data_IF_753880325114
#
_entry.id   IF_753880325114
#
_cell.length_a   1.000
_cell.length_b   1.000
_cell.length_c   1.000
_cell.angle_alpha   90.00
_cell.angle_beta   90.00
_cell.angle_gamma   90.00
#
_symmetry.space_group_name_H-M   'P 1'
#
loop_
_entity.id
_entity.type
_entity.pdbx_description
1 polymer ?
#
# COMPACT_ATOMS: atom_id res chain seq x y z
N UNK A 1 -26.63 29.46 37.30
CA UNK A 1 -27.88 29.63 36.65
C UNK A 1 -27.87 31.38 36.39
N UNK A 2 -27.30 32.08 37.27
CA UNK A 2 -27.28 33.90 36.94
C UNK A 2 -26.11 33.83 35.83
N UNK A 3 -25.16 33.35 35.55
CA UNK A 3 -23.77 33.66 34.31
C UNK A 3 -24.43 33.15 33.10
N UNK A 4 -25.55 32.03 32.93
CA UNK A 4 -26.25 31.87 31.71
C UNK A 4 -26.92 32.79 31.44
N UNK A 5 -27.76 32.98 32.10
CA UNK A 5 -28.90 34.20 31.31
C UNK A 5 -28.03 35.73 31.30
N UNK A 6 -27.11 35.85 32.30
CA UNK A 6 -26.45 37.17 31.58
C UNK A 6 -26.20 37.08 30.30
N UNK A 7 -25.13 35.41 30.01
CA UNK A 7 -24.95 35.46 28.64
C UNK A 7 -25.76 35.54 28.11
N UNK A 8 -26.94 35.10 28.01
CA UNK A 8 -28.38 34.87 26.97
C UNK A 8 -28.70 36.63 27.00
N UNK A 9 -28.74 37.21 27.97
CA UNK A 9 -29.32 38.48 27.34
C UNK A 9 -28.43 39.35 27.12
N UNK A 10 -26.72 39.17 27.12
CA UNK A 10 -25.80 39.99 26.36
C UNK A 10 -26.10 39.31 24.79
N UNK A 11 -26.56 37.60 24.50
CA UNK A 11 -26.53 37.36 23.25
C UNK A 11 -27.74 38.39 22.74
N UNK A 12 -29.11 38.12 23.52
CA UNK A 12 -30.06 39.20 22.79
C UNK A 12 -29.85 40.46 22.48
N UNK A 13 -29.28 41.31 23.37
CA UNK A 13 -28.36 42.91 22.79
C UNK A 13 -27.68 43.04 21.51
N UNK A 14 -26.98 41.40 20.92
CA UNK A 14 -26.47 41.76 19.40
C UNK A 14 -27.47 41.28 18.40
N UNK A 15 -27.09 42.13 17.41
CA UNK A 15 -27.73 41.44 15.97
C UNK A 15 -27.85 39.99 15.70
N UNK A 16 -28.83 40.02 15.22
CA UNK A 16 -29.36 38.51 14.87
C UNK A 16 -27.94 37.78 13.93
N UNK A 17 -27.49 38.74 12.69
CA UNK A 17 -27.03 38.45 11.99
C UNK A 17 -25.57 37.93 12.51
N UNK A 18 -25.21 39.02 13.66
CA UNK A 18 -23.86 38.81 13.98
C UNK A 18 -23.47 37.39 15.22
N UNK A 19 -24.82 37.24 15.72
CA UNK A 19 -25.07 35.89 16.33
C UNK A 19 -24.76 34.75 15.59
N UNK A 20 -25.24 34.76 14.74
CA UNK A 20 -25.30 34.04 13.57
C UNK A 20 -23.73 33.88 12.93
N UNK A 21 -23.78 34.46 12.75
CA UNK A 21 -22.13 34.53 11.78
C UNK A 21 -21.04 34.11 12.55
N UNK A 22 -21.10 34.68 14.46
CA UNK A 22 -20.15 34.38 15.46
C UNK A 22 -20.51 32.46 15.93
N UNK A 23 -21.24 32.19 15.49
CA UNK A 23 -21.50 30.32 15.81
C UNK A 23 -21.39 29.89 14.47
N UNK A 24 -21.02 30.23 12.92
CA UNK A 24 -20.77 29.93 12.01
C UNK A 24 -19.28 29.60 12.25
N UNK A 25 -18.48 30.71 12.79
CA UNK A 25 -16.87 30.83 13.23
C UNK A 25 -16.71 29.97 13.99
N UNK A 26 -17.37 29.48 14.82
CA UNK A 26 -17.33 28.52 16.22
C UNK A 26 -17.21 27.59 15.46
N UNK A 27 -18.64 26.90 14.97
CA UNK A 27 -18.68 25.36 14.46
C UNK A 27 -17.36 25.23 13.11
N UNK A 28 -17.19 26.07 12.52
CA UNK A 28 -15.94 26.26 11.74
C UNK A 28 -14.74 26.08 12.22
N UNK A 29 -14.29 26.68 13.58
CA UNK A 29 -13.03 26.47 14.25
C UNK A 29 -13.04 24.92 14.98
N UNK A 30 -14.27 24.41 15.28
CA UNK A 30 -14.74 23.08 16.03
C UNK A 30 -14.48 22.29 14.77
N UNK A 31 -15.19 22.61 13.69
CA UNK A 31 -14.55 21.41 12.65
C UNK A 31 -13.65 20.98 12.27
N UNK A 32 -12.53 22.86 12.50
CA UNK A 32 -11.21 22.26 11.65
C UNK A 32 -10.03 21.36 12.89
N UNK A 33 -10.70 21.77 14.17
CA UNK A 33 -10.23 21.11 15.23
C UNK A 33 -10.54 19.46 15.32
N UNK A 34 -11.21 19.35 14.96
CA UNK A 34 -12.31 17.53 14.66
C UNK A 34 -11.31 16.90 13.61
N UNK A 35 -11.24 17.95 12.52
CA UNK A 35 -10.39 16.93 10.77
C UNK A 35 -8.96 17.61 11.28
N UNK A 36 -8.42 18.38 11.94
CA UNK A 36 -7.23 18.01 12.60
C UNK A 36 -6.85 17.09 13.81
N UNK A 37 -7.45 16.37 14.45
CA UNK A 37 -7.41 15.16 15.52
C UNK A 37 -8.30 14.28 14.54
N UNK A 38 -9.00 14.01 13.23
CA UNK A 38 -9.24 12.78 12.40
C UNK A 38 -7.96 12.49 11.51
N UNK A 39 -7.26 13.74 10.81
CA UNK A 39 -6.21 13.21 10.36
C UNK A 39 -4.81 13.37 11.44
N UNK A 40 -4.66 13.30 12.46
CA UNK A 40 -3.94 12.96 13.26
C UNK A 40 -3.58 11.59 13.66
N UNK A 41 -5.08 10.94 14.19
CA UNK A 41 -5.53 9.42 14.20
C UNK A 41 -5.06 8.88 13.23
N UNK A 42 -5.28 9.57 11.61
CA UNK A 42 -5.16 8.49 10.39
C UNK A 42 -3.33 8.32 10.42
N UNK A 43 -2.70 9.98 10.71
CA UNK A 43 -1.41 10.01 10.46
C UNK A 43 -0.77 9.51 11.44
N UNK A 44 -1.30 8.95 12.95
CA UNK A 44 -0.61 8.20 13.82
C UNK A 44 0.16 6.86 13.95
N UNK A 45 -0.71 6.25 12.51
CA UNK A 45 -0.61 4.72 11.96
C UNK A 45 1.30 4.95 11.69
N UNK A 46 1.97 6.35 11.07
CA UNK A 46 3.17 6.33 10.36
C UNK A 46 3.82 7.74 11.39
N UNK A 47 3.87 7.64 12.61
CA UNK A 47 4.50 8.34 13.31
C UNK A 47 4.49 8.30 15.04
N UNK A 48 4.51 7.20 15.31
CA UNK A 48 4.39 6.61 16.84
C UNK A 48 6.13 6.00 16.76
N UNK A 49 6.84 7.01 16.88
CA UNK A 49 8.29 6.47 17.55
C UNK A 49 8.08 7.96 18.68
N UNK A 50 7.89 7.40 19.84
CA UNK A 50 8.06 7.76 21.63
C UNK A 50 7.19 8.27 21.98
N UNK A 51 6.39 6.88 22.60
CA UNK A 51 6.31 7.42 23.89
C UNK A 51 6.97 5.76 24.54
N UNK A 52 7.87 6.23 25.53
CA UNK A 52 8.20 5.32 26.35
C UNK A 52 6.97 5.10 27.71
N UNK A 53 6.25 4.17 27.33
CA UNK A 53 5.62 3.10 28.44
C UNK A 53 6.62 2.14 28.87
N UNK A 54 7.08 2.44 30.28
CA UNK A 54 7.08 1.69 30.40
C UNK A 54 6.35 0.62 31.28
N UNK A 55 6.18 -0.84 30.87
CA UNK A 55 5.80 -2.06 31.57
C UNK A 55 6.39 -2.86 30.58
N UNK A 56 7.05 -3.38 30.45
CA UNK A 56 7.68 -4.66 29.84
C UNK A 56 7.99 -5.75 31.57
N UNK A 57 7.70 -6.55 31.90
CA UNK A 57 8.12 -7.91 32.80
C UNK A 57 9.43 -7.88 31.88
N UNK A 58 10.55 -7.44 32.88
CA UNK A 58 12.16 -7.60 32.44
C UNK A 58 12.61 -9.43 31.88
N UNK A 59 12.64 -10.19 30.34
CA UNK A 59 13.19 -10.88 30.82
C UNK A 59 14.85 -10.66 30.76
N UNK A 60 15.53 -10.72 32.32
CA UNK A 60 16.77 -10.91 32.15
C UNK A 60 17.67 -11.03 30.79
N UNK A 61 18.05 -10.54 30.17
CA UNK A 61 19.16 -10.70 29.04
C UNK A 61 20.55 -10.11 29.78
N UNK A 62 21.55 -11.51 29.88
CA UNK A 62 22.92 -11.06 29.93
C UNK A 62 23.70 -10.77 28.99
N UNK A 63 24.36 -9.54 29.50
CA UNK A 63 25.21 -8.56 28.42
C UNK A 63 26.64 -9.31 27.72
N UNK A 64 26.60 -10.36 27.07
CA UNK A 64 27.73 -10.62 26.88
C UNK A 64 26.90 -11.90 25.54
N UNK A 65 26.80 -10.80 24.44
CA UNK A 65 27.89 -11.77 23.35
C UNK A 65 26.93 -10.73 21.76
N UNK A 66 27.74 -10.80 20.90
CA UNK A 66 27.67 -10.18 19.45
C UNK A 66 27.30 -10.89 19.03
N UNK A 67 25.66 -10.83 18.68
CA UNK A 67 25.06 -11.35 17.34
C UNK A 67 24.56 -11.05 16.43
N UNK A 68 24.74 -10.28 15.41
CA UNK A 68 24.03 -10.47 14.57
C UNK A 68 23.25 -12.14 14.27
N UNK A 69 22.14 -11.62 14.28
CA UNK A 69 21.33 -12.84 14.36
C UNK A 69 20.56 -12.86 12.91
N UNK A 70 21.57 -13.81 12.76
CA UNK A 70 21.43 -13.84 10.68
C UNK A 70 20.15 -13.71 10.36
N UNK A 71 19.94 -13.05 9.55
CA UNK A 71 18.74 -12.83 8.81
C UNK A 71 18.34 -14.09 8.47
N UNK A 72 19.28 -15.16 7.35
CA UNK A 72 19.20 -16.29 7.35
C UNK A 72 18.35 -17.48 8.34
N UNK A 73 19.17 -17.23 9.54
CA UNK A 73 18.28 -17.89 10.75
C UNK A 73 16.49 -17.79 10.78
N UNK A 74 16.41 -16.00 10.51
CA UNK A 74 15.37 -15.76 11.15
C UNK A 74 14.47 -15.90 9.67
N UNK A 75 14.93 -15.95 8.29
CA UNK A 75 14.04 -16.39 6.88
C UNK A 75 13.86 -18.02 6.99
N UNK A 76 14.89 -18.49 7.46
CA UNK A 76 14.73 -20.31 7.62
C UNK A 76 13.61 -20.38 8.38
N UNK A 77 13.71 -19.74 9.62
CA UNK A 77 12.41 -19.71 10.38
C UNK A 77 11.23 -19.51 9.77
N UNK A 78 11.01 -18.75 9.18
CA UNK A 78 10.09 -17.96 8.60
C UNK A 78 9.58 -19.31 7.63
N UNK A 79 10.11 -19.55 7.15
CA UNK A 79 10.54 -20.35 5.66
C UNK A 79 9.34 -21.63 5.92
N UNK A 80 9.55 -21.93 7.03
CA UNK A 80 9.91 -23.47 8.28
C UNK A 80 8.13 -23.19 9.03
N UNK A 81 7.90 -22.30 9.37
CA UNK A 81 6.59 -21.58 9.88
C UNK A 81 5.38 -22.44 9.35
N UNK A 82 4.32 -22.83 9.95
CA UNK A 82 3.79 -23.24 9.18
C UNK A 82 2.94 -21.96 9.31
N UNK A 83 2.13 -21.62 8.17
CA UNK A 83 0.65 -20.57 8.29
C UNK A 83 -0.13 -20.40 9.27
N UNK A 84 0.50 -19.67 10.42
CA UNK A 84 -0.37 -19.26 11.64
C UNK A 84 -1.68 -19.22 10.94
N UNK A 85 -2.81 -19.60 11.46
CA UNK A 85 -4.13 -18.77 11.87
C UNK A 85 -3.81 -17.28 11.74
N UNK A 86 -4.54 -16.58 10.98
CA UNK A 86 -4.63 -15.25 10.46
C UNK A 86 -5.53 -15.02 12.18
N UNK A 87 -5.48 -14.13 13.10
CA UNK A 87 -6.21 -13.44 14.27
C UNK A 87 -6.69 -12.63 13.59
N UNK A 88 -7.85 -12.68 13.02
CA UNK A 88 -8.39 -11.21 12.44
C UNK A 88 -8.85 -10.40 13.43
N UNK A 89 -8.35 -8.78 13.08
CA UNK A 89 -9.49 -7.84 14.06
C UNK A 89 -10.77 -7.58 13.59
N UNK A 90 -11.45 -7.13 14.81
CA UNK A 90 -12.91 -6.92 14.38
C UNK A 90 -13.87 -6.26 12.80
N UNK A 91 -12.94 -5.46 12.43
CA UNK A 91 -13.12 -4.76 11.22
C UNK A 91 -13.06 -5.91 9.82
N UNK A 92 -11.76 -6.68 10.26
CA UNK A 92 -11.43 -7.68 9.47
C UNK A 92 -12.19 -8.76 9.23
N UNK A 93 -12.65 -9.38 10.24
CA UNK A 93 -13.97 -10.21 10.43
C UNK A 93 -15.68 -9.64 9.76
N UNK A 94 -15.73 -8.49 10.10
CA UNK A 94 -16.79 -7.63 8.87
C UNK A 94 -16.53 -7.86 7.63
N UNK A 95 -15.76 -7.59 7.18
CA UNK A 95 -15.02 -7.39 5.80
C UNK A 95 -15.15 -8.97 5.07
N UNK A 96 -14.76 -9.54 6.00
CA UNK A 96 -14.82 -11.24 5.32
C UNK A 96 -16.06 -11.86 5.67
N UNK A 97 -17.11 -11.94 5.98
CA UNK A 97 -18.06 -11.94 5.89
C UNK A 97 -18.96 -11.22 4.77
N UNK A 98 -19.01 -9.95 4.71
CA UNK A 98 -19.25 -9.33 3.15
C UNK A 98 -18.87 -9.34 2.02
N UNK A 99 -17.57 -10.50 2.45
CA UNK A 99 -16.71 -10.93 0.95
C UNK A 99 -17.24 -11.68 0.10
N UNK A 100 -17.64 -11.82 -1.14
CA UNK A 100 -18.35 -12.81 -2.32
C UNK A 100 -17.53 -13.73 -1.71
N UNK A 101 -16.37 -13.97 -2.01
CA UNK A 101 -15.23 -14.60 -2.36
C UNK A 101 -14.19 -14.83 -0.41
N UNK A 102 -14.21 -16.04 0.12
CA UNK A 102 -13.67 -15.79 1.62
C UNK A 102 -11.98 -15.59 0.93
N UNK A 103 -11.18 -15.34 1.89
CA UNK A 103 -9.49 -15.67 1.98
C UNK A 103 -8.91 -16.84 1.90
N UNK A 104 -9.75 -17.64 2.51
CA UNK A 104 -9.39 -19.22 2.67
C UNK A 104 -10.04 -20.23 1.17
N UNK A 105 -11.04 -19.38 0.38
CA UNK A 105 -11.08 -20.16 -0.84
C UNK A 105 -10.36 -19.23 -1.77
N UNK A 106 -10.04 -18.19 -1.39
CA UNK A 106 -8.72 -17.47 -2.44
C UNK A 106 -7.57 -18.31 -2.18
N UNK A 107 -7.24 -18.58 -1.37
CA UNK A 107 -5.83 -19.85 -0.50
C UNK A 107 -6.27 -21.09 -1.49
N UNK A 108 -7.19 -21.72 -1.87
CA UNK A 108 -7.73 -22.78 -1.89
C UNK A 108 -7.80 -22.92 -3.64
N UNK A 109 -8.10 -21.70 -4.42
CA UNK A 109 -8.39 -21.52 -5.68
C UNK A 109 -7.28 -20.66 -6.65
N UNK A 110 -6.18 -20.26 -5.52
CA UNK A 110 -4.75 -19.53 -5.90
C UNK A 110 -4.10 -20.44 -7.60
N UNK A 111 -3.99 -21.80 -7.54
CA UNK A 111 -3.65 -22.58 -8.41
C UNK A 111 -5.00 -23.64 -9.19
N UNK A 112 -6.26 -22.92 -9.12
CA UNK A 112 -6.97 -23.32 -10.19
C UNK A 112 -7.37 -22.43 -11.46
N UNK A 113 -7.25 -21.27 -10.93
CA UNK A 113 -7.02 -19.88 -12.44
C UNK A 113 -5.49 -19.83 -13.05
N UNK A 114 -5.59 -20.13 -14.11
CA UNK A 114 -4.43 -19.44 -15.26
C UNK A 114 -5.29 -18.66 -16.18
N UNK A 115 -4.60 -17.71 -16.57
CA UNK A 115 -5.06 -16.55 -17.37
C UNK A 115 -4.62 -17.17 -18.62
N UNK A 116 -5.33 -17.32 -19.71
CA UNK A 116 -4.63 -18.03 -20.71
C UNK A 116 -5.29 -16.66 -22.12
N UNK A 117 -4.17 -16.44 -22.58
CA UNK A 117 -4.08 -15.88 -23.73
C UNK A 117 -4.38 -16.79 -25.15
N UNK A 118 -5.60 -16.24 -25.57
CA UNK A 118 -5.79 -16.71 -27.03
C UNK A 118 -4.87 -15.92 -28.70
N UNK A 119 -5.03 -14.84 -28.53
CA UNK A 119 -4.53 -14.16 -29.78
C UNK A 119 -3.59 -13.15 -29.20
N UNK A 120 -2.37 -12.88 -30.04
CA UNK A 120 -1.76 -11.38 -30.21
C UNK A 120 -2.05 -10.56 -31.07
N UNK A 121 -2.73 -9.51 -30.80
CA UNK A 121 -2.79 -8.42 -32.34
C UNK A 121 -2.32 -7.37 -31.67
N UNK A 122 -1.33 -6.97 -33.15
CA UNK A 122 -0.35 -5.71 -32.89
C UNK A 122 -1.19 -4.37 -33.60
N UNK A 123 -1.38 -3.83 -32.79
CA UNK A 123 -2.71 -2.43 -33.28
C UNK A 123 -1.41 -1.51 -33.94
N UNK A 124 -0.09 -1.34 -33.55
CA UNK A 124 0.79 -0.54 -34.15
C UNK A 124 1.98 -1.18 -33.60
N UNK A 125 3.34 -0.90 -34.78
CA UNK A 125 4.83 -0.96 -34.64
C UNK A 125 5.24 -1.41 -33.05
N UNK A 126 4.59 -0.62 -32.16
CA UNK A 126 5.77 -1.19 -30.80
C UNK A 126 4.17 -1.50 -29.83
N UNK A 127 3.13 -1.50 -30.21
CA UNK A 127 2.11 -2.15 -29.26
C UNK A 127 1.10 -3.15 -29.71
N UNK A 128 1.23 -4.25 -29.01
CA UNK A 128 1.43 -5.59 -28.60
C UNK A 128 0.25 -6.21 -27.82
N UNK A 129 -1.57 -6.31 -27.95
CA UNK A 129 -2.04 -7.03 -26.91
C UNK A 129 -2.27 -8.05 -27.32
N UNK A 130 -2.81 -8.59 -25.73
CA UNK A 130 -3.31 -9.98 -25.75
C UNK A 130 -5.05 -9.91 -25.08
N UNK A 131 -5.75 -11.02 -26.40
CA UNK A 131 -7.03 -11.06 -25.31
C UNK A 131 -6.92 -12.67 -24.65
N UNK A 132 -7.61 -12.22 -23.86
CA UNK A 132 -8.11 -13.27 -22.42
C UNK A 132 -8.96 -13.87 -22.46
N UNK A 133 -8.76 -15.38 -23.19
CA UNK A 133 -9.61 -16.68 -23.12
C UNK A 133 -10.07 -16.73 -21.88
N UNK A 134 -11.53 -16.82 -21.62
CA UNK A 134 -12.54 -16.66 -20.62
C UNK A 134 -12.98 -18.25 -20.70
N UNK A 135 -13.00 -18.72 -21.69
CA UNK A 135 -13.43 -20.64 -21.44
C UNK A 135 -12.07 -21.58 -21.10
N UNK A 136 -11.00 -21.25 -21.38
CA UNK A 136 -10.12 -21.65 -20.83
C UNK A 136 -9.85 -21.36 -19.79
N UNK A 137 -9.87 -21.31 -18.46
CA UNK A 137 -9.26 -21.27 -17.38
C UNK A 137 -8.56 -21.65 -16.65
N UNK A 138 -8.65 -23.20 -16.61
CA UNK A 138 -7.93 -23.82 -15.67
C UNK A 138 -6.56 -24.21 -16.40
N UNK A 139 -5.63 -24.51 -15.56
CA UNK A 139 -4.37 -24.54 -15.58
C UNK A 139 -4.13 -25.56 -16.65
N UNK A 140 -3.98 -25.34 -17.76
CA UNK A 140 -3.44 -26.49 -18.71
C UNK A 140 -1.62 -26.62 -18.24
N UNK A 141 -1.07 -27.07 -17.11
CA UNK A 141 -0.01 -26.98 -16.99
C UNK A 141 1.22 -27.17 -18.64
N UNK A 142 1.05 -25.98 -18.88
CA UNK A 142 1.93 -25.63 -20.17
C UNK A 142 3.37 -25.33 -19.22
N UNK A 143 4.09 -25.94 -18.69
CA UNK A 143 5.61 -25.91 -18.31
C UNK A 143 6.19 -25.05 -19.45
N UNK A 144 5.88 -24.02 -19.99
CA UNK A 144 7.13 -23.32 -20.94
C UNK A 144 7.56 -22.31 -20.01
N UNK A 145 8.43 -22.96 -19.35
CA UNK A 145 9.07 -21.54 -18.89
C UNK A 145 9.28 -20.29 -19.88
N UNK A 146 8.92 -18.91 -19.88
CA UNK A 146 9.11 -17.80 -20.67
C UNK A 146 9.80 -17.61 -20.74
N UNK A 147 10.76 -18.06 -22.45
CA UNK A 147 11.64 -17.75 -22.73
C UNK A 147 11.76 -16.10 -22.83
N UNK A 148 12.14 -15.23 -21.57
CA UNK A 148 12.49 -14.02 -22.07
C UNK A 148 12.78 -14.02 -22.63
N UNK A 149 13.29 -13.65 -23.98
CA UNK A 149 14.09 -13.10 -25.05
C UNK A 149 14.49 -11.87 -24.84
N UNK A 150 15.16 -11.71 -23.55
CA UNK A 150 15.78 -10.39 -23.18
C UNK A 150 16.92 -10.11 -24.35
N UNK A 151 16.60 -9.25 -25.70
CA UNK A 151 17.44 -8.77 -26.60
C UNK A 151 18.06 -8.16 -26.10
N UNK A 152 19.56 -8.82 -25.04
CA UNK A 152 20.41 -8.17 -24.35
C UNK A 152 21.32 -7.01 -25.60
N UNK A 153 20.94 -6.27 -26.02
CA UNK A 153 21.84 -5.60 -26.82
C UNK A 153 23.31 -5.81 -27.71
N UNK A 154 23.19 -6.63 -28.82
CA UNK A 154 23.68 -7.33 -29.59
C UNK A 154 25.40 -6.19 -29.53
N UNK A 155 26.46 -6.52 -29.24
CA UNK A 155 27.51 -5.84 -28.48
C UNK A 155 27.95 -4.99 -29.74
N UNK A 156 27.98 -6.06 -31.31
CA UNK A 156 27.84 -5.50 -32.80
C UNK A 156 26.75 -4.28 -33.33
N UNK A 157 25.61 -4.15 -32.29
CA UNK A 157 24.82 -2.93 -32.52
C UNK A 157 25.25 -2.41 -32.06
N UNK A 158 26.14 -2.17 -30.37
CA UNK A 158 26.40 -1.50 -29.70
C UNK A 158 27.50 -0.90 -30.25
N UNK A 159 28.89 -1.31 -30.75
CA UNK A 159 29.78 -1.04 -31.43
C UNK A 159 29.44 -0.04 -32.68
N UNK A 160 28.70 -0.17 -33.70
CA UNK A 160 28.41 0.83 -34.71
C UNK A 160 27.96 1.75 -34.63
N UNK A 161 26.84 1.80 -32.85
CA UNK A 161 26.72 3.25 -32.44
C UNK A 161 27.85 4.40 -31.89
N UNK A 162 28.27 3.69 -31.16
CA UNK A 162 29.60 4.20 -30.99
C UNK A 162 30.92 4.83 -31.81
N UNK A 163 30.57 4.07 -32.90
CA UNK A 163 31.58 4.24 -33.84
C UNK A 163 30.73 5.52 -34.79
N UNK A 164 29.33 5.51 -35.25
CA UNK A 164 28.41 6.15 -35.88
C UNK A 164 28.68 8.22 -34.46
N UNK A 165 28.81 7.68 -33.38
CA UNK A 165 28.99 9.04 -32.40
C UNK A 165 29.48 9.52 -32.89
N UNK A 166 31.35 8.80 -32.63
CA UNK A 166 32.62 9.08 -32.89
C UNK A 166 32.70 9.83 -34.48
N UNK A 167 31.75 9.31 -35.17
CA UNK A 167 31.98 10.20 -36.65
C UNK A 167 31.11 11.26 -36.57
N UNK A 168 30.29 11.45 -36.34
CA UNK A 168 29.27 12.88 -35.97
C UNK A 168 29.77 13.48 -35.50
N UNK A 169 30.97 13.37 -33.98
CA UNK A 169 31.27 14.19 -33.38
C UNK A 169 32.97 14.75 -34.10
N UNK A 170 33.27 13.92 -35.17
CA UNK A 170 34.48 14.12 -35.77
C UNK A 170 34.19 15.78 -36.91
N UNK A 171 32.67 15.20 -37.30
CA UNK A 171 32.20 16.00 -38.78
C UNK A 171 31.77 17.36 -37.60
N UNK A 172 31.52 17.16 -36.64
CA UNK A 172 30.88 18.74 -36.23
C UNK A 172 31.78 19.43 -35.40
N UNK A 173 33.73 18.75 -35.63
CA UNK A 173 34.35 19.68 -35.15
C UNK A 173 35.23 20.06 -35.93
#
# INVERSE_FOLDING_TARGET
MQIINDIISFLKTLSFVDVVFFFAVLALMLLVIVLIYFIRENNIEDDHNVTFKKDLSKPEIDQNNEEIVSLKEITEALENAEPSNIDLNKYEEEQEEKAIISYDELLKKKNDFAINYTEEESLDEDLVVKKVDLENLINKDVIVKPEIKVSVISYEKEEAFLEALKQLQQTLN
#
